data_IF_005521194246
#
_entry.id   IF_005521194246
#
_cell.length_a   1.000
_cell.length_b   1.000
_cell.length_c   1.000
_cell.angle_alpha   90.00
_cell.angle_beta   90.00
_cell.angle_gamma   90.00
#
_symmetry.space_group_name_H-M   'P 1'
#
loop_
_entity.id
_entity.type
_entity.pdbx_description
1 polymer ?
#
# COMPACT_ATOMS: atom_id res chain seq x y z
N UNK A 1 -4.42 -4.15 -18.09
CA UNK A 1 -5.53 -5.24 -17.79
C UNK A 1 -6.43 -4.74 -16.32
N UNK A 2 -7.39 -4.76 -16.04
CA UNK A 2 -8.02 -4.81 -14.81
C UNK A 2 -7.96 -6.14 -14.05
N UNK A 3 -8.28 -7.78 -14.43
CA UNK A 3 -8.07 -8.50 -13.54
C UNK A 3 -6.50 -8.76 -12.73
N UNK A 4 -4.58 -8.37 -13.90
CA UNK A 4 -4.20 -8.59 -13.47
C UNK A 4 -3.88 -7.54 -12.09
N UNK A 5 -4.81 -6.27 -12.52
CA UNK A 5 -4.16 -5.22 -11.28
C UNK A 5 -4.77 -5.58 -9.78
N UNK A 6 -5.96 -6.27 -9.60
CA UNK A 6 -6.85 -6.77 -8.78
C UNK A 6 -5.95 -7.98 -8.03
N UNK A 7 -5.07 -9.01 -8.98
CA UNK A 7 -4.08 -9.94 -8.82
C UNK A 7 -3.13 -9.51 -7.68
N UNK A 8 -2.63 -8.34 -8.41
CA UNK A 8 -1.50 -7.82 -7.30
C UNK A 8 -2.22 -7.07 -5.76
N UNK A 9 -3.29 -6.71 -6.34
CA UNK A 9 -3.68 -5.64 -4.77
C UNK A 9 -3.58 -7.19 -3.87
N UNK A 10 -4.33 -8.30 -4.38
CA UNK A 10 -4.65 -9.40 -3.32
C UNK A 10 -3.16 -10.47 -2.85
N UNK A 11 -2.32 -10.39 -4.06
CA UNK A 11 -0.79 -10.60 -3.91
C UNK A 11 0.01 -9.50 -2.84
N UNK A 12 -0.06 -8.28 -2.91
CA UNK A 12 0.28 -7.59 -1.65
C UNK A 12 -0.64 -7.94 -0.50
N UNK A 13 -1.59 -8.07 -0.56
CA UNK A 13 -2.08 -8.48 0.52
C UNK A 13 -1.60 -9.79 1.46
N UNK A 14 -1.68 -10.71 0.25
CA UNK A 14 -1.08 -12.04 0.82
C UNK A 14 0.58 -11.99 1.57
N UNK A 15 1.15 -11.39 1.46
CA UNK A 15 2.20 -11.03 1.46
C UNK A 15 2.49 -10.15 2.66
N UNK A 16 1.79 -8.69 3.45
CA UNK A 16 1.66 -8.33 4.47
C UNK A 16 0.78 -9.24 5.21
N UNK A 17 -0.23 -10.14 5.37
CA UNK A 17 -0.97 -11.07 5.90
C UNK A 17 0.38 -12.04 6.59
N UNK A 18 0.61 -12.59 5.88
CA UNK A 18 2.05 -14.03 5.93
C UNK A 18 2.84 -13.12 7.00
N UNK A 19 3.20 -11.70 6.52
CA UNK A 19 4.36 -11.20 7.80
C UNK A 19 3.59 -10.67 8.85
N UNK A 20 2.16 -10.34 9.42
CA UNK A 20 1.83 -10.35 10.60
C UNK A 20 2.11 -11.34 11.21
N UNK A 21 1.96 -12.59 10.43
CA UNK A 21 1.78 -14.04 10.75
C UNK A 21 3.03 -14.40 11.40
N UNK A 22 4.57 -14.46 10.90
CA UNK A 22 5.32 -14.86 10.80
C UNK A 22 5.93 -13.78 12.13
N UNK A 23 5.52 -12.75 11.73
CA UNK A 23 6.17 -11.64 13.39
C UNK A 23 4.68 -11.25 14.59
N UNK A 24 4.25 -12.87 14.83
CA UNK A 24 3.11 -12.48 15.51
C UNK A 24 4.05 -12.71 16.91
N UNK A 25 3.54 -12.16 18.11
CA UNK A 25 4.08 -11.96 19.49
C UNK A 25 5.52 -11.06 19.89
N UNK A 26 5.70 -10.27 18.54
CA UNK A 26 6.82 -8.80 18.86
C UNK A 26 5.85 -8.43 18.81
N UNK A 27 6.96 -7.02 19.39
CA UNK A 27 6.16 -5.62 20.12
C UNK A 27 5.22 -5.26 18.80
N UNK A 28 4.28 -3.99 19.44
CA UNK A 28 3.92 -3.25 18.19
C UNK A 28 4.77 -2.45 17.27
N UNK A 29 4.39 -2.37 16.14
CA UNK A 29 5.63 -1.36 14.72
C UNK A 29 5.88 -0.37 15.79
N UNK A 30 5.33 0.42 16.05
CA UNK A 30 5.85 1.60 17.59
C UNK A 30 5.69 2.96 16.65
N UNK A 31 5.19 3.03 15.64
CA UNK A 31 5.05 4.47 14.46
C UNK A 31 3.98 4.91 14.87
N UNK A 32 3.89 5.88 15.43
CA UNK A 32 2.86 6.73 15.97
C UNK A 32 3.24 7.58 14.40
N UNK A 33 2.31 7.64 13.10
CA UNK A 33 2.33 8.41 12.28
C UNK A 33 3.07 9.84 11.97
N UNK A 34 3.85 10.12 11.59
CA UNK A 34 4.01 11.68 11.26
C UNK A 34 2.77 12.74 10.97
N UNK A 35 3.01 13.55 11.93
CA UNK A 35 1.38 14.53 11.35
C UNK A 35 1.94 15.45 10.16
N UNK A 36 2.70 15.29 9.39
CA UNK A 36 3.29 16.25 8.10
C UNK A 36 2.38 16.29 7.19
N UNK A 37 1.23 15.27 6.84
CA UNK A 37 0.52 15.31 5.80
C UNK A 37 1.08 14.55 5.09
N UNK A 38 1.87 13.26 5.68
CA UNK A 38 2.51 12.14 4.12
C UNK A 38 1.76 10.84 4.93
N UNK A 39 0.37 10.95 5.32
CA UNK A 39 -0.57 9.69 5.75
C UNK A 39 0.10 8.38 4.88
N UNK A 40 0.00 8.70 3.38
CA UNK A 40 -0.40 7.68 2.09
C UNK A 40 1.52 6.88 2.26
N UNK A 41 2.63 8.05 2.22
CA UNK A 41 3.83 7.72 1.80
C UNK A 41 4.11 6.92 3.96
N UNK A 42 3.85 7.42 4.90
CA UNK A 42 3.90 6.43 5.61
C UNK A 42 3.44 4.80 6.24
N UNK A 43 2.05 5.28 5.27
CA UNK A 43 1.75 3.76 5.10
C UNK A 43 2.24 2.55 4.79
N UNK A 44 3.18 3.64 3.09
CA UNK A 44 3.77 2.18 2.36
C UNK A 44 5.29 2.12 3.10
N UNK A 45 5.80 2.68 3.92
CA UNK A 45 6.91 2.76 4.72
C UNK A 45 6.29 1.65 5.79
N UNK A 46 5.33 1.83 6.42
CA UNK A 46 4.43 0.59 7.39
C UNK A 46 4.61 -0.83 6.33
N UNK A 47 4.02 -0.88 5.47
CA UNK A 47 3.90 -2.21 4.64
C UNK A 47 4.99 -2.56 4.23
N UNK A 48 6.53 -1.74 4.00
CA UNK A 48 7.47 -2.46 3.56
C UNK A 48 8.59 -2.91 4.96
N UNK A 49 8.13 -2.21 6.27
CA UNK A 49 8.46 -2.14 7.69
C UNK A 49 8.06 -3.65 8.05
N UNK A 50 6.43 -4.07 7.73
CA UNK A 50 5.91 -4.93 8.34
C UNK A 50 6.55 -6.52 6.98
N UNK A 51 7.11 -6.30 6.33
CA UNK A 51 7.70 -6.96 5.50
C UNK A 51 9.32 -7.61 6.16
N UNK A 52 10.18 -6.35 5.82
CA UNK A 52 11.07 -6.88 6.22
C UNK A 52 11.65 -7.03 7.89
N UNK A 53 10.51 -6.72 8.88
CA UNK A 53 11.13 -7.36 10.36
C UNK A 53 11.03 -9.22 10.13
N UNK A 54 9.91 -9.42 8.76
CA UNK A 54 10.39 -11.09 9.16
C UNK A 54 11.59 -11.72 9.04
N UNK A 55 12.05 -11.07 8.65
CA UNK A 55 13.89 -11.13 8.54
C UNK A 55 13.81 -12.22 6.90
N UNK A 56 12.66 -12.47 6.12
CA UNK A 56 12.91 -13.47 5.20
C UNK A 56 13.23 -12.60 3.77
N UNK A 57 14.07 -12.42 3.11
CA UNK A 57 14.36 -11.27 2.17
C UNK A 57 13.91 -12.16 0.73
N UNK A 58 13.37 -13.22 0.68
CA UNK A 58 12.92 -13.82 -0.24
C UNK A 58 11.27 -13.04 -0.65
N UNK A 59 10.67 -12.48 0.91
CA UNK A 59 9.64 -12.52 1.14
C UNK A 59 9.53 -10.84 0.66
N UNK A 60 10.56 -10.69 0.92
CA UNK A 60 10.71 -8.99 0.77
C UNK A 60 10.87 -8.35 -0.68
N UNK A 61 11.40 -9.71 -1.45
CA UNK A 61 12.07 -9.31 -3.07
C UNK A 61 10.68 -9.28 -3.62
N UNK A 62 10.03 -10.63 -3.34
CA UNK A 62 8.54 -10.72 -3.60
C UNK A 62 7.75 -9.46 -3.64
N UNK A 63 7.84 -8.88 -1.96
CA UNK A 63 6.70 -8.03 -2.06
C UNK A 63 7.11 -6.71 -2.69
N UNK A 64 8.48 -6.11 -3.04
CA UNK A 64 8.80 -5.39 -4.22
C UNK A 64 8.68 -5.16 -5.38
N UNK A 65 8.83 -6.78 -5.57
CA UNK A 65 8.49 -6.40 -7.16
C UNK A 65 6.78 -6.48 -7.18
N UNK A 66 5.92 -6.88 -6.27
CA UNK A 66 4.64 -6.25 -6.65
C UNK A 66 4.35 -4.79 -6.27
N UNK A 67 5.04 -4.13 -5.11
CA UNK A 67 4.92 -3.22 -5.34
C UNK A 67 5.22 -1.99 -6.35
N UNK A 68 6.27 -2.21 -6.98
CA UNK A 68 7.12 -1.89 -7.83
C UNK A 68 5.94 -2.06 -9.32
N UNK A 69 5.07 -2.65 -9.35
CA UNK A 69 4.45 -3.22 -10.40
C UNK A 69 2.99 -2.40 -9.98
N UNK A 70 3.01 -2.03 -8.96
CA UNK A 70 1.50 -0.91 -8.87
C UNK A 70 1.86 0.60 -8.96
N UNK A 71 3.06 0.89 -8.76
CA UNK A 71 3.90 2.20 -8.41
C UNK A 71 2.98 2.91 -9.48
N UNK A 72 2.70 2.44 -10.77
CA UNK A 72 2.22 3.83 -11.46
C UNK A 72 0.04 3.53 -11.29
N UNK A 73 -0.28 2.93 -10.70
CA UNK A 73 -1.55 3.72 -9.97
C UNK A 73 -1.68 4.33 -8.93
N UNK A 74 -0.40 4.92 -8.07
CA UNK A 74 -0.79 5.80 -7.23
C UNK A 74 -1.62 6.70 -7.19
N UNK A 75 -0.49 7.73 -8.51
CA UNK A 75 -1.38 8.70 -8.97
C UNK A 75 -2.97 8.58 -9.52
N UNK A 76 -3.16 7.75 -10.04
CA UNK A 76 -4.43 7.19 -9.83
C UNK A 76 -5.55 7.00 -9.00
N UNK A 77 -4.99 6.23 -7.89
CA UNK A 77 -5.60 6.34 -6.56
C UNK A 77 -5.85 7.47 -6.00
N UNK A 78 -4.97 8.66 -5.94
CA UNK A 78 -5.18 10.02 -5.73
C UNK A 78 -6.65 11.05 -6.15
N UNK A 79 -6.26 10.16 -7.72
CA UNK A 79 -7.43 11.47 -8.27
C UNK A 79 -9.07 10.61 -8.08
N UNK A 80 -9.13 9.12 -7.77
CA UNK A 80 -10.07 8.16 -7.70
C UNK A 80 -10.49 8.27 -6.00
N UNK A 81 -9.40 8.24 -5.25
CA UNK A 81 -10.10 8.04 -3.92
C UNK A 81 -9.87 9.38 -2.97
N UNK A 82 -11.00 10.29 -2.71
CA UNK A 82 -11.15 11.15 -2.15
C UNK A 82 -10.52 11.54 -0.21
N UNK A 83 -10.40 10.39 0.01
CA UNK A 83 -10.59 9.94 1.33
C UNK A 83 -8.95 9.30 1.70
N UNK A 84 -8.06 8.89 0.73
CA UNK A 84 -6.83 8.38 1.02
C UNK A 84 -6.05 8.57 2.20
N UNK A 85 -5.86 9.87 2.55
CA UNK A 85 -5.37 10.53 3.54
C UNK A 85 -5.54 9.98 5.12
N UNK A 86 -7.22 10.28 4.91
CA UNK A 86 -7.82 9.80 6.26
C UNK A 86 -8.09 8.25 6.37
N UNK A 87 -8.02 7.45 5.38
CA UNK A 87 -7.90 6.22 4.79
C UNK A 87 -6.36 5.41 5.44
N UNK A 88 -5.24 6.04 5.17
CA UNK A 88 -4.17 5.72 5.66
C UNK A 88 -3.61 6.16 7.15
N UNK A 89 -4.75 7.47 7.49
CA UNK A 89 -4.32 7.24 8.94
C UNK A 89 -4.96 6.37 10.07
N UNK A 90 -5.97 6.06 9.84
CA UNK A 90 -6.84 5.03 9.80
C UNK A 90 -6.05 3.56 10.45
N UNK A 91 -5.40 3.27 9.16
CA UNK A 91 -4.50 2.23 9.33
C UNK A 91 -3.30 2.28 10.24
N UNK A 92 -2.82 3.57 10.31
CA UNK A 92 -1.33 3.75 10.49
C UNK A 92 -1.35 3.13 11.94
N UNK A 93 -2.83 3.97 12.60
CA UNK A 93 -3.10 3.86 13.87
C UNK A 93 -3.72 2.69 14.46
N UNK A 94 -4.23 1.69 13.76
CA UNK A 94 -4.24 0.28 14.23
C UNK A 94 -3.41 -0.46 14.42
N UNK A 95 -2.10 0.04 13.42
CA UNK A 95 -0.84 -0.57 13.40
C UNK A 95 -0.17 -0.26 14.40
N UNK A 96 -0.27 1.09 15.29
CA UNK A 96 0.47 1.86 16.94
C UNK A 96 0.03 0.85 18.08
N UNK A 97 -1.53 -0.16 17.86
CA UNK A 97 -2.10 -1.04 18.52
C UNK A 97 -1.40 -2.16 18.64
N UNK A 98 -1.75 -2.80 19.86
CA UNK A 98 -0.77 -4.29 20.02
C UNK A 98 -2.08 -5.69 19.25
N UNK A 99 -2.95 -4.61 18.94
CA UNK A 99 -4.32 -5.38 17.60
C UNK A 99 -3.55 -5.79 16.47
N UNK A 100 -3.38 -6.81 16.64
CA UNK A 100 -3.04 -7.61 14.96
C UNK A 100 -3.96 -7.72 14.53
N UNK A 101 -5.23 -8.36 15.01
CA UNK A 101 -6.43 -8.70 14.08
C UNK A 101 -7.23 -7.58 13.36
N UNK A 102 -7.17 -6.55 14.52
CA UNK A 102 -7.84 -5.00 13.53
C UNK A 102 -7.04 -4.77 12.50
N UNK A 103 -5.61 -5.00 13.13
CA UNK A 103 -4.48 -4.34 11.39
C UNK A 103 -4.79 -5.41 10.27
N UNK A 104 -5.34 -6.60 10.53
CA UNK A 104 -5.35 -7.48 9.56
C UNK A 104 -7.00 -6.94 8.54
N UNK A 105 -7.85 -6.71 9.57
CA UNK A 105 -9.05 -6.64 8.62
C UNK A 105 -8.87 -5.24 8.02
N UNK A 106 -8.47 -4.05 8.54
CA UNK A 106 -8.14 -2.63 8.00
C UNK A 106 -7.55 -2.82 6.21
N UNK A 107 -5.94 -3.92 6.90
CA UNK A 107 -5.52 -4.25 5.39
C UNK A 107 -6.34 -4.97 4.36
N UNK A 108 -7.23 -6.21 4.74
CA UNK A 108 -8.20 -6.59 3.77
C UNK A 108 -9.15 -5.62 3.07
N UNK A 109 -9.72 -4.78 3.96
CA UNK A 109 -10.57 -3.56 3.43
C UNK A 109 -9.98 -2.56 2.46
N UNK A 110 -8.95 -2.08 2.89
CA UNK A 110 -7.84 -1.52 2.20
C UNK A 110 -7.65 -2.16 0.81
N UNK A 111 -7.06 -3.58 0.85
CA UNK A 111 -6.75 -4.13 -0.68
C UNK A 111 -8.31 -4.18 -1.62
N UNK A 112 -9.03 -4.50 -0.98
CA UNK A 112 -10.38 -5.32 -0.88
C UNK A 112 -11.03 -4.02 -2.15
N UNK A 113 -10.83 -2.63 -1.38
CA UNK A 113 -11.44 -1.87 -2.01
C UNK A 113 -10.49 -1.14 -3.49
N UNK A 114 -9.49 -1.66 -3.51
CA UNK A 114 -8.40 -1.37 -4.52
C UNK A 114 -8.67 -2.37 -5.78
N UNK A 115 -8.54 -3.69 -5.38
CA UNK A 115 -9.08 -4.84 -6.22
C UNK A 115 -10.58 -4.51 -7.14
N UNK A 116 -11.15 -3.82 -6.29
CA UNK A 116 -12.62 -3.65 -6.57
C UNK A 116 -12.78 -2.22 -7.57
N UNK A 117 -11.59 -1.72 -7.78
CA UNK A 117 -12.05 -0.55 -7.94
C UNK A 117 -10.48 -0.34 -9.27
N UNK A 118 -9.95 -1.91 -9.99
CA UNK A 118 -8.95 -2.24 -10.71
C UNK A 118 -9.57 -1.47 -12.12
N UNK A 119 -10.71 -1.58 -12.32
CA UNK A 119 -10.82 -1.71 -13.87
C UNK A 119 -10.86 0.20 -13.95
N UNK A 120 -11.41 0.98 -13.22
CA UNK A 120 -11.22 2.60 -12.79
C UNK A 120 -10.01 2.54 -12.65
N UNK A 121 -8.97 2.44 -11.69
CA UNK A 121 -7.15 2.09 -11.78
C UNK A 121 -6.35 2.08 -13.31
N UNK A 122 -6.99 1.07 -13.85
CA UNK A 122 -6.35 0.99 -15.26
C UNK A 122 -6.85 2.32 -16.46
N UNK A 123 -8.17 2.32 -16.35
CA UNK A 123 -8.30 2.86 -16.77
C UNK A 123 -8.10 4.26 -17.10
N UNK A 124 -8.00 5.01 -15.71
CA UNK A 124 -7.16 6.59 -15.71
C UNK A 124 -5.91 6.57 -15.94
N UNK A 125 -5.09 5.21 -15.67
CA UNK A 125 -3.91 4.91 -15.85
C UNK A 125 -3.60 4.86 -17.59
N UNK A 126 -4.75 4.43 -18.21
CA UNK A 126 -4.19 4.38 -19.79
C UNK A 126 -4.80 6.15 -20.06
N UNK A 127 -5.63 6.76 -19.76
CA UNK A 127 -6.19 8.12 -19.39
C UNK A 127 -4.61 9.32 -19.51
N UNK A 128 -4.20 8.83 -18.33
CA UNK A 128 -3.17 10.03 -17.91
C UNK A 128 -1.66 8.69 -17.95
N UNK A 129 -1.12 8.21 -19.02
CA UNK A 129 0.41 7.86 -18.90
C UNK A 129 1.17 8.14 -18.28
N UNK A 130 1.75 9.55 -18.20
CA UNK A 130 2.30 10.52 -17.72
C UNK A 130 1.93 10.73 -16.16
N UNK A 131 2.91 10.14 -15.38
CA UNK A 131 2.52 11.00 -14.08
C UNK A 131 4.39 10.77 -13.64
N UNK A 132 4.58 12.29 -14.34
CA UNK A 132 6.14 12.90 -13.94
C UNK A 132 7.08 12.64 -14.79
N UNK A 133 7.50 13.45 -15.30
CA UNK A 133 8.89 13.45 -16.46
C UNK A 133 8.58 14.92 -17.91
N UNK A 134 8.71 15.82 -17.50
CA UNK A 134 8.03 16.87 -17.98
C UNK A 134 8.79 18.04 -17.33
N UNK A 135 10.35 18.51 -17.53
CA UNK A 135 10.64 19.42 -16.82
C UNK A 135 10.93 20.04 -18.15
N UNK A 136 10.47 21.31 -18.63
CA UNK A 136 10.54 21.83 -19.59
C UNK A 136 11.30 23.37 -19.35
N UNK A 137 12.77 23.22 -19.33
CA UNK A 137 13.27 24.00 -19.40
C UNK A 137 14.45 24.08 -20.74
N UNK A 138 13.84 25.02 -21.65
CA UNK A 138 14.30 25.52 -23.00
C UNK A 138 14.84 27.03 -22.58
N UNK A 139 15.91 27.63 -22.73
CA UNK A 139 16.39 28.33 -23.87
C UNK A 139 17.15 28.32 -25.35
#
# INVERSE_FOLDING_TARGET
>A
DAGAVRDRYDLRLAYLSAAIDLTAGLPAYGRSPARDGAAVADLQDLFESLVRRTGNGALLDAYHRVDGQLTPFRSAERRIFADLDAEADDLLELAATRANGDLRDGLRAYHYRRGRSAALLSMDVAGHPGGEGGEDEGP
#
